data_IF_834130894333
#
_entry.id   IF_834130894333
#
_cell.length_a   1.000
_cell.length_b   1.000
_cell.length_c   1.000
_cell.angle_alpha   90.00
_cell.angle_beta   90.00
_cell.angle_gamma   90.00
#
_symmetry.space_group_name_H-M   'P 1'
#
loop_
_entity.id
_entity.type
_entity.pdbx_description
1 polymer ?
#
# COMPACT_ATOMS: atom_id res chain seq x y z
N UNK A 1 -15.78 -9.87 -3.80
CA UNK A 1 -15.32 -10.83 -2.90
C UNK A 1 -14.02 -10.14 -2.47
N UNK A 2 -14.17 -10.24 -1.02
CA UNK A 2 -12.30 -9.21 -0.54
C UNK A 2 -11.52 -9.98 -0.38
N UNK A 3 -10.52 -9.54 -1.16
CA UNK A 3 -8.68 -10.23 -1.33
C UNK A 3 -8.44 -10.37 -0.20
N UNK A 4 -7.25 -10.71 0.28
CA UNK A 4 -6.16 -10.55 1.72
C UNK A 4 -5.99 -9.14 1.80
N UNK A 5 -6.25 -9.50 3.65
CA UNK A 5 -5.85 -8.08 4.03
C UNK A 5 -4.14 -7.27 3.55
N UNK A 6 -4.45 -6.20 3.45
CA UNK A 6 -2.90 -5.25 3.45
C UNK A 6 -2.23 -5.17 5.05
N UNK A 7 -1.45 -6.29 4.71
CA UNK A 7 -0.48 -6.66 5.95
C UNK A 7 0.87 -5.72 6.31
N UNK A 8 0.41 -5.26 7.43
CA UNK A 8 1.64 -4.37 7.93
C UNK A 8 2.21 -4.98 9.06
N UNK A 9 3.29 -4.52 9.14
CA UNK A 9 4.77 -5.33 10.02
C UNK A 9 4.62 -3.87 11.03
N UNK A 10 4.69 -4.22 12.09
CA UNK A 10 4.79 -2.81 12.81
C UNK A 10 6.28 -3.39 14.20
N UNK A 11 7.26 -2.72 14.15
CA UNK A 11 8.19 -3.42 15.79
C UNK A 11 9.04 -1.81 15.76
N UNK A 12 9.09 -2.49 17.24
CA UNK A 12 10.35 -1.11 17.03
C UNK A 12 11.73 -2.17 17.98
N UNK A 13 13.01 -1.73 17.58
CA UNK A 13 13.81 -2.30 18.12
C UNK A 13 15.07 -1.58 18.39
N UNK A 14 16.48 -2.15 18.76
CA UNK A 14 17.46 -1.57 19.33
C UNK A 14 18.02 -0.92 18.02
N UNK A 15 19.33 -0.42 18.11
CA UNK A 15 19.90 -0.03 17.19
C UNK A 15 20.69 -1.45 16.51
N UNK A 16 21.17 -1.99 17.25
CA UNK A 16 21.81 -3.53 17.06
C UNK A 16 20.73 -4.51 16.61
N UNK A 17 19.23 -4.17 16.67
CA UNK A 17 18.36 -4.85 15.74
C UNK A 17 17.68 -5.85 16.66
N UNK A 18 17.38 -5.63 17.57
CA UNK A 18 17.01 -6.27 19.05
C UNK A 18 15.69 -6.09 19.31
N UNK A 19 14.46 -6.68 19.89
CA UNK A 19 13.20 -6.43 19.77
C UNK A 19 12.79 -6.37 21.51
N UNK A 20 14.07 -6.71 22.42
CA UNK A 20 13.80 -6.92 23.44
C UNK A 20 15.58 -7.42 24.07
N UNK A 21 15.49 -6.98 25.52
CA UNK A 21 16.70 -8.02 26.22
C UNK A 21 16.24 -9.36 26.40
N UNK A 22 17.26 -10.27 27.34
CA UNK A 22 16.86 -11.25 27.85
C UNK A 22 16.85 -11.20 29.53
N UNK A 23 16.41 -10.31 29.78
CA UNK A 23 15.80 -9.98 31.41
C UNK A 23 13.84 -10.15 30.88
N UNK A 24 13.53 -10.64 32.54
CA UNK A 24 11.96 -11.18 32.96
C UNK A 24 11.19 -10.14 32.49
N UNK A 25 11.73 -8.24 32.69
CA UNK A 25 10.83 -7.66 32.08
C UNK A 25 11.17 -6.73 30.59
N UNK A 26 9.93 -6.70 30.27
CA UNK A 26 9.81 -6.28 28.82
C UNK A 26 10.99 -5.00 28.86
N UNK A 27 11.48 -4.75 28.13
CA UNK A 27 12.43 -3.54 27.54
C UNK A 27 11.55 -2.71 26.69
N UNK A 28 11.88 -1.49 27.45
CA UNK A 28 10.93 -0.47 27.01
C UNK A 28 12.42 0.44 25.90
N UNK A 29 11.88 -0.44 24.40
CA UNK A 29 12.65 0.34 23.58
C UNK A 29 11.79 1.83 22.96
N UNK A 30 10.26 1.98 22.86
CA UNK A 30 9.42 3.13 22.37
C UNK A 30 9.66 4.41 23.44
N UNK A 31 9.42 5.51 23.04
CA UNK A 31 9.13 6.41 23.62
C UNK A 31 7.70 7.06 23.72
N UNK A 32 7.38 8.10 24.24
CA UNK A 32 5.57 8.45 24.31
C UNK A 32 4.93 8.84 22.96
N UNK A 33 6.16 9.53 21.88
CA UNK A 33 5.36 9.72 20.56
C UNK A 33 5.13 8.74 19.91
N UNK A 34 6.11 7.17 19.92
CA UNK A 34 6.45 6.28 18.91
C UNK A 34 4.87 5.25 19.77
N UNK A 35 5.28 5.13 20.62
CA UNK A 35 3.45 4.54 21.49
C UNK A 35 2.54 5.25 20.73
N UNK A 36 2.23 6.76 20.82
CA UNK A 36 1.39 7.38 20.30
C UNK A 36 1.69 7.37 18.72
N UNK A 37 2.65 6.72 18.07
CA UNK A 37 2.14 6.77 16.60
C UNK A 37 1.83 5.24 16.10
N UNK A 38 2.05 3.97 17.30
CA UNK A 38 1.80 2.88 17.23
C UNK A 38 0.09 2.53 17.50
N UNK A 39 -0.52 3.78 18.67
CA UNK A 39 -1.75 3.88 18.85
C UNK A 39 -2.58 4.26 17.45
N UNK A 40 -1.65 5.40 16.67
CA UNK A 40 -3.01 5.43 15.95
C UNK A 40 -2.65 4.19 14.49
N UNK A 41 -1.71 3.96 14.33
CA UNK A 41 -1.50 2.47 13.56
C UNK A 41 -2.62 1.62 14.18
N UNK A 42 -2.97 1.37 15.23
CA UNK A 42 -3.57 0.20 15.94
C UNK A 42 -5.36 0.53 15.19
N UNK A 43 -5.42 1.82 15.34
CA UNK A 43 -7.03 3.03 15.35
C UNK A 43 -7.33 2.99 13.77
N UNK A 44 -6.03 2.77 12.69
CA UNK A 44 -6.42 2.53 11.25
C UNK A 44 -6.26 0.86 11.20
N UNK A 45 -6.08 -0.31 11.58
CA UNK A 45 -6.38 -1.24 11.83
C UNK A 45 -7.60 -2.22 11.75
N UNK A 46 -8.03 -2.88 10.90
CA UNK A 46 -8.94 -3.44 11.33
C UNK A 46 -8.89 -4.55 12.07
N UNK A 47 -7.37 -5.04 12.40
CA UNK A 47 -7.21 -6.46 13.11
C UNK A 47 -5.61 -6.08 13.39
N UNK A 48 -5.38 -6.83 14.76
CA UNK A 48 -4.22 -7.00 15.00
C UNK A 48 -3.67 -8.07 15.50
N UNK A 49 -2.70 -8.42 15.22
CA UNK A 49 -2.34 -9.69 15.27
C UNK A 49 -0.50 -10.13 15.70
N UNK A 50 -1.20 -10.73 17.40
CA UNK A 50 0.63 -11.13 18.05
C UNK A 50 0.57 -12.99 18.02
N UNK A 51 2.37 -13.20 18.27
CA UNK A 51 2.33 -14.46 18.42
C UNK A 51 2.24 -14.60 19.98
N UNK A 52 1.40 -16.18 20.38
CA UNK A 52 1.97 -16.53 21.41
C UNK A 52 2.38 -16.25 22.61
N UNK A 53 4.24 -16.35 22.06
CA UNK A 53 5.53 -15.99 23.25
C UNK A 53 4.75 -14.28 23.46
N UNK A 54 4.93 -13.47 22.22
CA UNK A 54 4.60 -12.25 22.74
C UNK A 54 4.15 -11.95 23.84
N UNK A 55 2.08 -12.46 24.02
CA UNK A 55 1.43 -13.00 24.70
C UNK A 55 1.91 -13.37 26.23
N UNK A 56 2.67 -14.37 26.02
CA UNK A 56 3.21 -14.64 27.26
C UNK A 56 4.16 -13.72 28.43
N UNK A 57 4.63 -13.01 27.40
CA UNK A 57 6.04 -12.23 27.71
C UNK A 57 6.07 -10.65 28.46
N UNK A 58 4.36 -10.48 27.47
CA UNK A 58 3.94 -9.01 27.72
C UNK A 58 2.45 -8.73 28.04
N UNK A 59 1.79 -9.93 28.48
CA UNK A 59 0.37 -9.93 28.13
C UNK A 59 -0.08 -8.30 28.36
N UNK A 60 -0.26 -8.39 26.64
CA UNK A 60 -0.61 -7.15 26.24
C UNK A 60 -2.25 -7.48 26.38
N UNK A 61 -2.69 -5.84 26.55
CA UNK A 61 -4.13 -5.60 26.50
C UNK A 61 -4.69 -5.49 24.53
N UNK A 62 -3.49 -5.10 23.61
CA UNK A 62 -3.67 -4.93 22.29
C UNK A 62 -5.30 -3.65 21.92
N UNK A 63 -5.28 -2.70 23.00
CA UNK A 63 -6.16 -1.86 22.46
C UNK A 63 -5.78 -0.40 21.62
N UNK A 64 -7.05 -0.10 21.11
CA UNK A 64 -6.35 1.51 20.81
C UNK A 64 -6.39 2.43 22.12
N UNK A 65 -5.30 2.62 22.51
CA UNK A 65 -5.35 3.67 23.90
C UNK A 65 -6.54 4.90 23.86
N UNK A 66 -6.16 5.87 23.00
CA UNK A 66 -7.12 7.13 22.34
C UNK A 66 -8.17 7.05 22.71
N UNK A 67 -8.75 7.92 23.54
CA UNK A 67 -10.15 8.14 23.50
C UNK A 67 -11.11 8.95 21.81
N UNK A 68 -10.39 9.54 21.39
CA UNK A 68 -10.82 10.47 20.25
C UNK A 68 -10.70 9.56 19.23
N UNK A 69 -9.55 8.73 18.65
CA UNK A 69 -9.23 7.51 17.88
C UNK A 69 -10.56 6.34 18.13
N UNK A 70 -10.40 6.19 19.24
CA UNK A 70 -11.89 4.92 19.56
C UNK A 70 -13.26 5.47 19.19
N UNK A 71 -13.20 7.12 19.20
CA UNK A 71 -14.73 7.55 18.90
C UNK A 71 -14.73 7.76 17.68
N UNK A 72 -13.65 7.73 16.42
CA UNK A 72 -13.33 8.10 15.18
C UNK A 72 -13.78 7.06 14.24
N UNK A 73 -13.36 5.24 15.15
CA UNK A 73 -13.49 4.28 14.61
C UNK A 73 -15.11 3.90 14.93
N UNK A 74 -16.05 4.32 16.12
CA UNK A 74 -17.28 3.93 16.08
C UNK A 74 -17.90 4.88 15.01
N UNK A 75 -17.54 6.06 14.92
CA UNK A 75 -17.87 7.23 14.02
C UNK A 75 -18.10 6.56 12.41
N UNK A 76 -17.11 5.71 12.05
CA UNK A 76 -16.92 5.38 10.82
C UNK A 76 -17.51 3.73 10.49
N UNK A 77 -18.00 3.78 11.57
CA UNK A 77 -18.83 2.26 11.46
C UNK A 77 -17.80 1.06 12.07
N UNK A 78 -16.64 1.30 12.60
CA UNK A 78 -15.74 -0.14 12.61
C UNK A 78 -16.21 -0.16 14.31
N UNK A 79 -15.93 -1.48 15.04
CA UNK A 79 -15.66 -1.62 16.63
C UNK A 79 -14.49 -0.34 16.74
N UNK A 80 -14.60 0.10 18.30
CA UNK A 80 -14.14 0.31 19.11
C UNK A 80 -12.95 0.45 18.60
N UNK A 81 -12.34 -0.96 19.11
CA UNK A 81 -10.97 -2.07 18.80
C UNK A 81 -10.83 -2.54 17.79
N UNK A 82 -9.57 -2.51 17.14
CA UNK A 82 -9.38 -3.75 16.32
C UNK A 82 -9.54 -5.41 16.65
N UNK A 83 -10.13 -6.62 15.31
CA UNK A 83 -10.01 -7.54 16.20
C UNK A 83 -8.75 -8.06 16.66
N UNK A 84 -8.32 -8.83 17.56
CA UNK A 84 -7.17 -9.54 18.61
C UNK A 84 -7.24 -10.61 17.62
N UNK A 85 -5.93 -11.21 17.17
CA UNK A 85 -5.59 -12.48 16.58
C UNK A 85 -4.53 -12.81 17.22
N UNK A 86 -4.54 -14.21 17.47
CA UNK A 86 -3.24 -14.46 18.30
C UNK A 86 -2.86 -15.80 17.16
N UNK A 87 -1.53 -15.89 17.15
CA UNK A 87 -0.98 -17.60 16.27
C UNK A 87 -0.29 -18.22 17.40
N UNK A 88 -0.79 -19.23 17.15
CA UNK A 88 -0.26 -20.35 18.17
C UNK A 88 0.24 -21.87 17.47
N UNK A 89 1.31 -22.46 17.27
CA UNK A 89 1.29 -23.80 16.90
C UNK A 89 0.78 -25.10 17.99
N UNK A 90 0.82 -24.65 18.98
CA UNK A 90 1.27 -25.16 20.00
C UNK A 90 0.15 -25.78 21.22
N UNK A 91 -0.70 -24.16 21.04
CA UNK A 91 -2.27 -23.99 21.65
C UNK A 91 -2.10 -24.09 22.96
N UNK A 92 -0.82 -24.07 24.03
CA UNK A 92 -0.41 -23.15 24.87
C UNK A 92 -0.50 -21.43 25.20
N UNK A 93 -1.86 -21.12 25.73
CA UNK A 93 -2.27 -19.91 26.48
C UNK A 93 -2.97 -20.09 27.18
N UNK A 94 -2.54 -19.15 28.29
CA UNK A 94 -3.31 -19.20 29.70
C UNK A 94 -4.41 -18.10 28.94
N UNK A 95 -6.13 -18.60 29.88
CA UNK A 95 -7.44 -18.10 30.17
C UNK A 95 -6.88 -16.64 30.91
N UNK A 96 -6.30 -16.37 31.50
CA UNK A 96 -6.15 -15.35 32.45
C UNK A 96 -4.77 -14.11 31.85
N UNK A 97 -4.77 -14.39 30.95
CA UNK A 97 -4.03 -13.13 29.98
C UNK A 97 -4.99 -11.92 29.96
N UNK A 98 -4.63 -10.79 29.63
CA UNK A 98 -5.57 -9.78 29.65
C UNK A 98 -6.20 -9.67 28.79
N UNK A 99 -5.90 -9.85 27.26
CA UNK A 99 -6.16 -9.62 26.48
C UNK A 99 -7.32 -10.22 25.60
N UNK A 100 -7.67 -11.21 26.51
CA UNK A 100 -8.84 -12.04 26.76
C UNK A 100 -9.78 -11.51 27.21
N UNK A 101 -9.87 -10.43 28.40
CA UNK A 101 -10.69 -10.02 28.84
C UNK A 101 -11.22 -8.44 29.35
N UNK A 102 -10.49 -7.61 28.11
CA UNK A 102 -10.15 -6.51 27.33
C UNK A 102 -10.79 -6.44 26.31
N UNK A 103 -12.06 -5.46 25.57
CA UNK A 103 -12.13 -4.69 24.69
C UNK A 103 -12.07 -5.88 23.25
N UNK A 104 -13.30 -5.37 22.40
CA UNK A 104 -13.24 -6.24 20.69
C UNK A 104 -13.31 -7.46 20.88
N UNK A 105 -13.57 -8.26 19.96
CA UNK A 105 -13.29 -10.08 19.29
C UNK A 105 -11.95 -10.03 19.15
N UNK A 106 -11.91 -11.66 20.27
CA UNK A 106 -10.61 -12.14 19.87
C UNK A 106 -10.85 -13.46 18.97
N UNK A 107 -9.62 -13.72 18.24
CA UNK A 107 -9.06 -14.20 17.11
C UNK A 107 -8.07 -15.57 17.54
N UNK A 108 -8.10 -16.94 17.74
CA UNK A 108 -7.22 -17.74 18.10
C UNK A 108 -6.83 -18.49 16.52
N UNK A 109 -5.57 -18.43 15.99
CA UNK A 109 -5.20 -19.43 14.87
C UNK A 109 -4.29 -20.62 15.45
N UNK A 110 -4.44 -21.70 15.05
CA UNK A 110 -4.00 -22.92 15.75
C UNK A 110 -3.92 -23.53 14.41
N UNK A 111 -3.23 -24.58 14.93
CA UNK A 111 -3.05 -26.11 14.37
C UNK A 111 -4.03 -26.94 14.82
N UNK A 112 -4.28 -28.08 14.46
CA UNK A 112 -5.21 -29.09 14.75
C UNK A 112 -4.69 -29.95 16.60
N UNK A 113 -3.54 -29.87 16.60
CA UNK A 113 -2.98 -30.36 17.45
C UNK A 113 -2.68 -29.13 18.66
N UNK A 114 -2.64 -27.75 18.32
CA UNK A 114 -2.84 -26.89 19.10
C UNK A 114 -4.36 -26.77 19.51
N UNK A 115 -4.85 -26.60 19.12
CA UNK A 115 -7.12 -26.91 19.00
C UNK A 115 -6.99 -27.82 20.35
N UNK A 116 -6.43 -29.17 19.76
CA UNK A 116 -6.51 -30.48 20.80
C UNK A 116 -6.03 -30.45 22.30
N UNK A 117 -4.82 -29.78 22.54
CA UNK A 117 -3.85 -28.66 23.92
C UNK A 117 -4.84 -27.88 24.30
N UNK A 118 -5.57 -26.92 23.31
CA UNK A 118 -6.18 -25.78 24.13
C UNK A 118 -7.30 -26.50 24.48
N UNK A 119 -8.40 -27.24 24.29
CA UNK A 119 -9.51 -28.15 24.99
C UNK A 119 -10.54 -26.89 24.76
N UNK A 120 -11.09 -26.72 26.28
CA UNK A 120 -11.87 -25.77 26.36
C UNK A 120 -11.33 -24.45 26.96
N UNK A 121 -10.11 -24.35 26.69
CA UNK A 121 -9.30 -23.35 28.04
C UNK A 121 -9.47 -21.88 27.35
N UNK A 122 -10.49 -21.63 26.03
CA UNK A 122 -10.59 -20.36 25.18
C UNK A 122 -12.45 -20.14 25.58
N UNK A 123 -12.74 -21.36 25.52
CA UNK A 123 -14.34 -21.21 25.56
C UNK A 123 -15.04 -20.07 26.09
N UNK A 124 -16.05 -19.37 25.06
CA UNK A 124 -16.26 -18.16 25.74
C UNK A 124 -15.52 -17.13 25.61
N UNK A 125 -13.91 -16.91 25.24
CA UNK A 125 -12.74 -16.07 25.36
C UNK A 125 -12.73 -15.65 24.31
N UNK A 126 -12.48 -16.63 23.00
CA UNK A 126 -12.05 -16.10 21.52
C UNK A 126 -12.64 -17.07 20.74
N UNK A 127 -12.45 -17.01 19.18
CA UNK A 127 -13.30 -17.94 18.60
C UNK A 127 -11.67 -18.66 18.37
N UNK A 128 -11.22 -20.12 18.26
CA UNK A 128 -10.55 -20.95 17.57
C UNK A 128 -10.63 -21.59 16.26
N UNK A 129 -9.77 -21.13 15.63
CA UNK A 129 -9.49 -21.44 13.84
C UNK A 129 -8.34 -22.55 13.62
N UNK A 130 -8.66 -23.35 13.30
CA UNK A 130 -8.00 -24.47 12.58
C UNK A 130 -7.32 -24.47 11.37
N UNK A 131 -6.06 -24.03 11.26
CA UNK A 131 -5.49 -23.79 9.99
C UNK A 131 -4.99 -25.44 9.40
N UNK A 132 -4.81 -26.06 9.71
CA UNK A 132 -4.36 -27.28 9.70
C UNK A 132 -3.75 -28.70 10.85
N UNK A 133 -2.53 -28.88 10.03
CA UNK A 133 -1.05 -29.83 10.88
C UNK A 133 0.31 -28.47 11.14
N UNK A 134 -0.03 -27.65 10.14
CA UNK A 134 1.49 -26.36 10.70
C UNK A 134 0.28 -24.85 10.34
N UNK A 135 0.67 -24.24 10.66
CA UNK A 135 0.35 -22.71 10.77
C UNK A 135 0.69 -22.23 9.29
N UNK A 136 -0.78 -22.26 8.37
CA UNK A 136 -0.60 -21.77 7.23
C UNK A 136 -1.05 -20.14 7.19
N UNK A 137 0.05 -19.29 6.70
CA UNK A 137 -0.69 -17.35 6.95
C UNK A 137 -1.02 -17.23 5.84
N UNK A 138 -1.41 -18.25 4.45
CA UNK A 138 -2.06 -17.97 3.49
C UNK A 138 -3.59 -18.21 3.67
N UNK A 139 -3.60 -19.23 4.20
CA UNK A 139 -5.13 -19.68 4.87
C UNK A 139 -5.99 -18.74 5.71
N UNK A 140 -4.82 -18.46 6.89
CA UNK A 140 -5.25 -17.41 7.67
C UNK A 140 -5.37 -15.94 7.48
N UNK A 141 -4.63 -15.55 6.29
CA UNK A 141 -4.90 -13.92 5.88
C UNK A 141 -6.37 -13.82 4.78
N UNK A 142 -6.69 -15.65 4.17
CA UNK A 142 -7.70 -15.61 3.28
C UNK A 142 -9.18 -15.99 4.24
N UNK A 143 -8.84 -16.42 5.48
CA UNK A 143 -10.44 -16.80 6.32
C UNK A 143 -10.56 -15.10 7.01
N UNK A 144 -9.09 -13.98 7.54
CA UNK A 144 -9.47 -12.83 7.98
C UNK A 144 -10.39 -11.95 6.74
N UNK A 145 -9.57 -11.83 5.53
CA UNK A 145 -10.58 -11.26 4.27
C UNK A 145 -11.71 -11.70 4.17
N UNK A 146 -11.91 -12.87 4.18
CA UNK A 146 -13.32 -13.34 4.16
C UNK A 146 -14.22 -12.62 5.47
N UNK A 147 -13.36 -12.24 6.29
CA UNK A 147 -14.62 -11.73 7.61
C UNK A 147 -14.20 -10.40 7.35
N UNK A 148 -14.13 -9.91 6.35
CA UNK A 148 -13.73 -8.35 6.40
C UNK A 148 -12.89 -7.68 6.67
N UNK A 149 -11.45 -8.53 7.22
CA UNK A 149 -10.30 -7.78 7.66
C UNK A 149 -9.89 -6.95 6.25
N UNK A 150 -9.44 -5.76 5.77
CA UNK A 150 -8.91 -4.87 4.86
C UNK A 150 -7.33 -4.53 5.49
N UNK A 151 -7.33 -4.32 6.43
CA UNK A 151 -5.91 -4.00 7.06
C UNK A 151 -5.62 -4.87 8.08
N UNK A 152 -4.39 -5.02 7.65
CA UNK A 152 -3.89 -5.98 9.44
C UNK A 152 -2.19 -5.59 9.59
N UNK A 153 -2.89 -5.42 11.38
CA UNK A 153 -0.95 -5.00 11.60
C UNK A 153 -0.77 -6.09 12.75
N UNK A 154 0.45 -6.61 12.13
CA UNK A 154 1.60 -7.36 12.86
C UNK A 154 2.33 -7.00 14.06
N UNK A 155 1.84 -6.93 14.55
CA UNK A 155 3.39 -6.41 16.11
C UNK A 155 3.84 -7.49 16.43
N UNK A 156 3.92 -8.64 15.74
CA UNK A 156 4.93 -9.75 16.12
C UNK A 156 5.41 -10.81 17.37
N UNK A 157 5.86 -10.75 17.66
CA UNK A 157 6.99 -11.74 18.07
C UNK A 157 8.14 -12.29 16.83
N UNK A 158 9.70 -12.02 16.84
CA UNK A 158 10.46 -12.45 16.25
C UNK A 158 9.99 -13.26 15.32
N UNK A 159 9.43 -14.09 15.48
CA UNK A 159 9.25 -15.84 14.82
C UNK A 159 8.21 -15.62 13.97
N UNK A 160 7.03 -14.86 14.17
CA UNK A 160 5.74 -13.80 13.76
C UNK A 160 6.35 -13.25 11.97
N UNK A 161 7.12 -12.30 12.90
CA UNK A 161 7.51 -11.17 11.82
C UNK A 161 8.32 -12.34 10.64
N UNK A 162 9.60 -13.12 11.17
CA UNK A 162 10.38 -13.60 10.15
C UNK A 162 9.17 -14.86 9.37
N UNK A 163 8.44 -15.31 9.94
CA UNK A 163 7.18 -16.10 8.74
C UNK A 163 6.55 -15.22 7.61
N UNK A 164 5.82 -14.05 7.81
CA UNK A 164 5.19 -13.12 7.14
C UNK A 164 6.79 -12.74 6.36
N UNK A 165 7.79 -12.65 6.80
CA UNK A 165 8.45 -11.89 5.48
C UNK A 165 8.85 -13.19 4.83
N UNK A 166 9.70 -14.48 5.11
CA UNK A 166 9.98 -15.39 4.20
C UNK A 166 8.77 -16.08 3.29
N UNK A 167 7.83 -16.29 4.32
CA UNK A 167 6.26 -16.22 3.25
C UNK A 167 5.99 -15.25 1.90
N UNK A 168 6.61 -14.19 2.01
CA UNK A 168 6.78 -13.06 1.34
C UNK A 168 4.94 -12.12 1.45
N UNK A 169 4.52 -12.48 2.62
CA UNK A 169 2.97 -12.17 2.73
C UNK A 169 2.49 -10.80 3.68
N UNK A 170 3.69 -10.12 3.64
CA UNK A 170 3.86 -8.88 4.49
C UNK A 170 3.91 -7.49 3.41
N UNK A 171 3.12 -6.55 2.94
CA UNK A 171 3.32 -5.16 2.26
C UNK A 171 3.91 -4.56 2.56
N UNK A 172 3.90 -3.92 4.16
CA UNK A 172 4.35 -2.50 4.55
C UNK A 172 5.32 -3.30 5.67
N UNK A 173 6.80 -2.74 6.26
CA UNK A 173 7.06 -2.64 6.98
C UNK A 173 7.70 -1.20 7.36
N UNK A 174 6.59 -0.74 9.14
CA UNK A 174 7.19 0.19 9.85
C UNK A 174 7.93 0.04 11.07
N UNK A 175 9.38 0.25 10.69
CA UNK A 175 10.76 0.12 11.88
C UNK A 175 10.83 1.09 12.62
N UNK A 176 10.74 0.96 13.67
CA UNK A 176 11.09 2.18 14.71
C UNK A 176 12.43 1.84 15.41
N UNK A 177 13.43 2.49 15.24
CA UNK A 177 14.88 2.21 16.08
C UNK A 177 15.14 2.89 16.62
N UNK A 178 14.90 2.46 18.24
CA UNK A 178 15.49 3.03 19.41
C UNK A 178 16.96 3.54 19.57
N UNK A 179 17.51 4.80 20.00
CA UNK A 179 18.86 4.59 20.17
C UNK A 179 19.67 4.20 21.27
N UNK A 180 19.29 2.69 21.48
CA UNK A 180 19.85 2.19 22.54
C UNK A 180 20.85 0.72 21.76
N UNK A 181 21.63 0.28 22.41
CA UNK A 181 21.80 -1.17 22.06
C UNK A 181 21.88 -2.10 23.08
N UNK A 182 21.26 -3.14 22.53
CA UNK A 182 20.90 -4.62 23.60
C UNK A 182 22.07 -5.74 23.94
N UNK A 183 23.25 -6.13 22.20
CA UNK A 183 24.13 -6.52 22.60
C UNK A 183 23.98 -7.67 23.49
N UNK A 184 22.89 -8.59 23.82
CA UNK A 184 22.93 -9.79 24.61
C UNK A 184 22.62 -11.05 23.09
N UNK A 185 23.75 -11.92 23.19
CA UNK A 185 23.64 -13.17 22.44
C UNK A 185 21.92 -13.98 22.42
N UNK A 186 21.54 -13.51 23.39
CA UNK A 186 20.27 -14.54 23.36
C UNK A 186 18.64 -13.68 23.45
N UNK A 187 19.22 -12.37 22.96
CA UNK A 187 18.04 -11.41 22.90
C UNK A 187 17.33 -12.00 21.91
N UNK A 188 15.82 -11.60 21.87
CA UNK A 188 15.31 -11.42 20.30
C UNK A 188 15.59 -10.55 19.30
N UNK A 189 16.06 -11.75 18.30
CA UNK A 189 16.04 -10.22 17.27
C UNK A 189 14.78 -9.78 16.33
N UNK A 190 15.10 -8.84 15.39
CA UNK A 190 13.30 -8.51 14.82
C UNK A 190 13.48 -9.82 13.75
N UNK A 191 14.32 -10.71 13.22
CA UNK A 191 13.82 -11.78 12.77
C UNK A 191 14.91 -12.74 12.90
N UNK A 192 14.58 -14.18 13.12
CA UNK A 192 15.47 -15.31 12.83
C UNK A 192 15.71 -15.19 11.75
N UNK A 193 17.21 -16.31 11.59
CA UNK A 193 17.20 -16.74 10.40
C UNK A 193 16.27 -17.73 9.34
N UNK A 194 16.20 -17.21 8.14
CA UNK A 194 15.29 -17.94 7.17
C UNK A 194 15.54 -17.74 5.68
N UNK A 195 14.93 -18.27 4.57
CA UNK A 195 14.74 -18.08 3.35
C UNK A 195 13.91 -17.01 3.12
N UNK A 196 14.45 -15.82 2.81
CA UNK A 196 13.78 -14.68 2.68
C UNK A 196 14.18 -14.28 1.23
N UNK A 197 12.81 -13.47 0.67
CA UNK A 197 12.89 -13.26 -1.10
C UNK A 197 14.18 -12.35 -1.38
N UNK A 198 14.44 -12.95 -2.49
CA UNK A 198 15.97 -11.91 -2.91
C UNK A 198 15.27 -10.71 -3.75
N UNK A 199 15.46 -9.69 -3.00
CA UNK A 199 15.22 -8.23 -3.39
C UNK A 199 15.05 -7.07 -2.85
N UNK A 200 15.26 -5.98 -3.00
CA UNK A 200 15.63 -4.86 -1.95
C UNK A 200 13.59 -4.62 -1.81
N UNK A 201 14.06 -3.67 -1.33
CA UNK A 201 12.78 -3.28 -0.06
C UNK A 201 13.17 -1.95 -1.19
N UNK A 202 11.40 -1.15 -1.21
CA UNK A 202 11.69 0.06 -1.36
C UNK A 202 11.11 1.09 -0.09
N UNK A 203 11.99 2.03 0.15
CA UNK A 203 12.43 2.89 1.19
C UNK A 203 11.18 4.16 1.06
N UNK A 204 10.07 3.93 2.00
CA UNK A 204 9.21 5.15 1.14
C UNK A 204 8.96 6.12 2.12
N UNK A 205 9.66 6.15 3.41
CA UNK A 205 9.63 7.08 4.17
C UNK A 205 10.64 6.81 5.35
N UNK A 206 11.54 7.78 5.67
CA UNK A 206 11.79 8.01 6.98
C UNK A 206 12.30 9.35 7.72
N UNK A 207 11.74 9.03 8.96
CA UNK A 207 11.16 10.39 9.83
C UNK A 207 11.41 10.06 11.07
N UNK A 208 12.02 11.35 11.76
CA UNK A 208 11.97 11.45 13.04
C UNK A 208 10.91 11.34 14.35
N UNK A 209 10.93 10.46 15.22
CA UNK A 209 9.46 10.29 16.32
C UNK A 209 10.16 10.12 17.83
N UNK A 210 9.99 11.83 18.66
CA UNK A 210 10.62 11.87 19.50
C UNK A 210 12.00 11.62 18.93
N UNK A 211 12.43 10.59 19.87
CA UNK A 211 14.44 10.34 19.93
C UNK A 211 14.52 9.34 19.01
N UNK A 212 13.15 8.66 18.16
CA UNK A 212 13.42 7.37 17.55
C UNK A 212 13.74 7.69 15.83
N UNK A 213 14.52 6.71 15.31
CA UNK A 213 13.93 6.65 13.65
C UNK A 213 13.09 5.61 13.37
N UNK A 214 12.22 6.23 12.33
CA UNK A 214 11.24 5.62 12.32
C UNK A 214 11.41 5.48 10.78
N UNK A 215 11.41 4.33 10.18
CA UNK A 215 11.75 4.05 9.00
C UNK A 215 10.47 2.95 8.00
N UNK A 216 9.93 3.31 6.89
CA UNK A 216 8.95 2.60 5.86
C UNK A 216 8.92 2.58 5.19
N UNK A 217 9.15 0.79 4.83
CA UNK A 217 9.56 -0.16 3.87
C UNK A 217 8.12 -0.98 3.11
N UNK A 218 7.84 -0.44 1.92
CA UNK A 218 6.98 -1.39 1.04
C UNK A 218 8.21 -2.73 0.70
N UNK A 219 7.23 -3.80 1.00
CA UNK A 219 7.98 -5.35 0.69
C UNK A 219 7.75 -5.91 -0.95
N UNK A 220 6.64 -5.82 -0.98
CA UNK A 220 6.11 -5.81 -2.31
C UNK A 220 6.74 -5.06 -3.67
N UNK A 221 7.10 -5.27 -4.29
CA UNK A 221 7.33 -4.29 -5.38
C UNK A 221 5.92 -3.93 -5.76
N UNK A 222 5.80 -2.40 -5.93
CA UNK A 222 4.52 -2.29 -6.82
C UNK A 222 3.95 -2.56 -7.36
N UNK A 223 2.86 -3.75 -8.14
CA UNK A 223 2.62 -4.22 -9.22
C UNK A 223 2.68 -3.12 -10.36
N UNK A 224 2.46 -3.56 -11.42
CA UNK A 224 2.25 -2.62 -12.76
C UNK A 224 0.84 -2.05 -12.40
N UNK A 225 0.15 -2.80 -12.09
CA UNK A 225 -1.36 -1.89 -11.97
C UNK A 225 -1.34 -0.81 -10.76
N UNK A 226 -0.63 -0.95 -9.80
CA UNK A 226 -0.54 -0.13 -8.49
C UNK A 226 -0.02 1.06 -8.97
N UNK A 227 1.07 0.45 -9.58
CA UNK A 227 2.02 1.57 -10.61
C UNK A 227 1.24 2.37 -11.41
N UNK A 228 0.57 2.25 -11.88
CA UNK A 228 -0.22 2.83 -13.30
C UNK A 228 -1.46 3.51 -12.80
N UNK A 229 -2.21 3.04 -11.51
CA UNK A 229 -3.22 3.46 -10.64
C UNK A 229 -2.54 5.11 -10.23
N UNK A 230 -1.04 4.86 -9.50
CA UNK A 230 -0.45 6.11 -8.49
C UNK A 230 -0.21 6.86 -9.89
N UNK A 231 0.53 6.69 -10.91
CA UNK A 231 0.76 7.89 -11.95
C UNK A 231 -0.34 8.56 -12.85
N UNK A 232 -1.40 7.18 -13.02
CA UNK A 232 -2.07 8.20 -13.67
C UNK A 232 -3.02 9.31 -12.36
N UNK A 233 -3.72 8.63 -11.21
CA UNK A 233 -3.99 9.78 -10.44
C UNK A 233 -3.35 11.23 -10.20
N UNK A 234 -1.55 10.33 -10.45
CA UNK A 234 -0.68 12.29 -10.71
C UNK A 234 -1.27 12.98 -12.17
N UNK A 235 -1.48 12.13 -13.00
CA UNK A 235 -1.89 13.34 -13.99
C UNK A 235 -3.34 13.63 -13.91
N UNK A 236 -4.63 13.10 -13.14
CA UNK A 236 -5.02 13.59 -12.64
C UNK A 236 -5.19 14.81 -11.99
N UNK A 237 -4.46 14.87 -10.63
CA UNK A 237 -4.04 15.89 -10.33
C UNK A 237 -3.32 16.90 -11.32
N UNK A 238 -2.64 16.77 -11.80
CA UNK A 238 -2.06 17.65 -13.32
C UNK A 238 -3.00 18.27 -13.78
N UNK A 239 -4.11 17.79 -14.46
CA UNK A 239 -5.44 17.77 -15.07
C UNK A 239 -6.16 19.11 -14.65
N UNK A 240 -6.31 18.96 -13.36
CA UNK A 240 -7.14 20.23 -12.64
C UNK A 240 -6.23 21.52 -12.44
N UNK A 241 -5.08 21.45 -12.75
CA UNK A 241 -4.19 22.75 -12.97
C UNK A 241 -4.42 23.26 -14.49
N UNK A 242 -5.30 22.62 -15.48
CA UNK A 242 -5.70 23.11 -16.67
C UNK A 242 -6.12 24.47 -16.60
N UNK A 243 -6.20 25.24 -17.12
CA UNK A 243 -7.22 26.42 -17.45
C UNK A 243 -8.47 25.93 -18.10
N UNK A 244 -9.50 26.42 -17.67
CA UNK A 244 -10.47 25.60 -18.46
C UNK A 244 -11.03 26.26 -20.07
N UNK A 245 -11.61 25.40 -20.47
CA UNK A 245 -11.74 26.06 -22.21
C UNK A 245 -12.69 25.42 -22.69
N UNK A 246 -14.03 25.87 -23.40
CA UNK A 246 -15.42 25.78 -23.95
C UNK A 246 -15.22 24.53 -24.95
N UNK A 247 -13.72 25.04 -25.49
CA UNK A 247 -13.47 24.02 -26.95
C UNK A 247 -12.12 22.65 -26.93
N UNK A 248 -11.91 22.51 -25.56
CA UNK A 248 -11.30 21.51 -25.28
C UNK A 248 -11.00 21.03 -23.94
N UNK A 249 -10.61 19.82 -24.04
CA UNK A 249 -10.46 19.00 -22.93
C UNK A 249 -9.40 19.52 -22.26
N UNK A 250 -9.64 19.53 -20.68
CA UNK A 250 -8.45 19.36 -19.57
C UNK A 250 -7.97 18.15 -19.49
N UNK A 251 -6.37 18.22 -19.74
CA UNK A 251 -5.86 16.83 -19.77
C UNK A 251 -4.70 16.79 -19.07
N UNK A 252 -3.98 15.84 -18.35
CA UNK A 252 -3.26 15.73 -17.64
C UNK A 252 -2.40 14.55 -18.00
N UNK A 253 -0.96 15.18 -18.36
CA UNK A 253 -0.28 13.87 -18.52
C UNK A 253 1.78 13.73 -17.49
N UNK A 254 1.97 12.84 -17.35
CA UNK A 254 3.07 12.06 -16.91
C UNK A 254 3.93 11.25 -17.70
N UNK A 255 4.87 10.87 -17.61
CA UNK A 255 5.96 10.25 -18.25
C UNK A 255 7.39 9.95 -17.41
N UNK A 256 7.19 8.45 -17.10
CA UNK A 256 7.58 7.97 -16.18
C UNK A 256 9.26 6.89 -17.00
N UNK A 257 10.19 6.73 -16.25
CA UNK A 257 11.26 5.65 -17.00
C UNK A 257 12.05 5.46 -15.81
N UNK A 258 12.32 4.10 -15.93
CA UNK A 258 12.79 3.45 -14.29
C UNK A 258 11.78 3.41 -13.22
N UNK A 259 10.76 3.50 -13.64
CA UNK A 259 9.45 4.16 -12.22
C UNK A 259 9.75 5.52 -11.63
N UNK A 260 10.19 6.37 -12.32
CA UNK A 260 10.81 7.86 -11.56
C UNK A 260 10.11 8.83 -12.48
N UNK A 261 9.42 9.74 -12.11
CA UNK A 261 8.55 10.76 -12.81
C UNK A 261 10.01 11.37 -13.53
N UNK A 262 10.34 11.77 -15.14
CA UNK A 262 10.91 12.30 -15.45
C UNK A 262 10.35 13.73 -16.30
N UNK A 263 8.82 13.72 -16.54
CA UNK A 263 7.86 15.25 -17.41
C UNK A 263 7.01 14.65 -16.65
N UNK A 264 6.58 16.32 -16.59
CA UNK A 264 4.62 16.35 -16.93
C UNK A 264 4.21 17.22 -17.51
N UNK A 265 3.21 17.14 -17.83
CA UNK A 265 2.36 18.77 -18.63
C UNK A 265 0.96 18.32 -18.06
N UNK A 266 0.08 19.59 -18.68
CA UNK A 266 -1.12 19.59 -18.50
C UNK A 266 -1.42 20.19 -19.73
N UNK A 267 -3.27 20.23 -20.17
CA UNK A 267 -3.54 21.21 -21.21
C UNK A 267 -3.04 22.83 -20.87
N UNK A 268 -2.65 23.17 -21.68
CA UNK A 268 -2.81 25.04 -21.67
C UNK A 268 -1.76 25.11 -20.85
N UNK A 269 -0.64 24.21 -20.23
CA UNK A 269 0.27 24.53 -19.86
C UNK A 269 0.78 25.58 -19.94
N UNK A 270 1.94 25.98 -21.04
CA UNK A 270 2.57 26.90 -21.99
C UNK A 270 1.86 27.75 -23.22
N UNK A 271 0.84 27.19 -23.96
CA UNK A 271 -0.06 28.08 -24.55
C UNK A 271 -1.47 27.35 -24.50
N UNK A 272 -1.91 28.57 -25.15
CA UNK A 272 -3.89 28.05 -25.15
C UNK A 272 -4.03 26.64 -25.87
N UNK A 273 -3.00 26.19 -26.82
CA UNK A 273 -2.94 24.82 -27.78
C UNK A 273 -2.55 23.95 -27.37
N UNK A 274 -1.77 24.26 -26.73
CA UNK A 274 -0.63 22.88 -26.20
C UNK A 274 -1.66 21.89 -25.39
N UNK A 275 -1.39 20.58 -25.92
CA UNK A 275 -1.85 19.41 -25.25
C UNK A 275 -1.42 18.91 -24.06
N UNK A 276 -1.82 17.98 -22.72
CA UNK A 276 -0.93 17.74 -22.01
C UNK A 276 0.22 16.91 -22.45
N UNK A 277 0.41 15.23 -23.33
CA UNK A 277 1.25 14.64 -23.24
C UNK A 277 2.00 15.92 -24.36
N UNK A 278 1.99 16.67 -25.39
CA UNK A 278 2.86 17.71 -25.78
C UNK A 278 3.54 18.49 -24.93
N UNK A 279 2.86 18.92 -24.10
CA UNK A 279 3.68 19.70 -22.66
C UNK A 279 4.79 18.83 -21.82
N UNK A 280 4.24 17.96 -21.88
CA UNK A 280 5.48 16.97 -21.07
C UNK A 280 6.45 16.52 -22.28
N UNK A 281 6.34 16.08 -23.18
CA UNK A 281 7.35 15.41 -23.86
C UNK A 281 7.84 16.88 -24.73
N UNK A 282 7.79 17.90 -24.51
CA UNK A 282 8.44 19.39 -24.65
C UNK A 282 9.72 19.29 -24.02
N UNK A 283 8.98 18.73 -22.41
CA UNK A 283 10.02 19.37 -21.44
C UNK A 283 11.43 18.28 -21.74
N UNK A 284 11.41 17.62 -22.60
CA UNK A 284 12.43 16.26 -22.75
C UNK A 284 13.62 16.41 -23.64
N UNK A 285 14.72 16.21 -23.64
CA UNK A 285 15.28 15.90 -24.99
C UNK A 285 14.79 14.81 -26.24
N UNK A 286 14.56 15.07 -27.08
CA UNK A 286 14.00 14.20 -27.90
C UNK A 286 14.62 12.60 -28.17
N UNK A 287 16.10 12.80 -27.82
CA UNK A 287 17.55 11.54 -27.50
C UNK A 287 17.39 11.25 -26.28
N UNK A 288 16.33 11.55 -25.48
CA UNK A 288 16.79 10.78 -23.81
C UNK A 288 16.68 9.50 -24.05
N UNK A 289 17.89 8.65 -23.56
CA UNK A 289 17.67 7.33 -24.05
C UNK A 289 16.60 6.93 -22.72
N UNK A 290 16.19 7.25 -22.01
CA UNK A 290 15.20 6.99 -21.24
C UNK A 290 13.59 6.70 -22.04
N UNK A 291 13.71 7.43 -22.65
CA UNK A 291 12.48 7.28 -23.66
C UNK A 291 11.99 6.42 -24.23
N UNK A 292 13.22 5.13 -24.66
CA UNK A 292 12.47 3.80 -25.68
C UNK A 292 12.45 3.06 -24.46
N UNK A 293 12.21 3.22 -22.30
CA UNK A 293 11.80 2.56 -21.54
C UNK A 293 10.84 3.18 -21.02
N UNK A 294 10.24 4.18 -21.15
CA UNK A 294 9.47 5.29 -20.95
C UNK A 294 8.04 4.51 -20.77
N UNK A 295 6.79 5.07 -19.84
CA UNK A 295 5.58 5.25 -20.47
C UNK A 295 5.05 6.53 -19.82
N UNK A 296 4.01 6.59 -20.55
CA UNK A 296 3.44 8.03 -20.43
C UNK A 296 2.13 7.73 -20.15
N UNK A 297 1.34 8.30 -19.09
CA UNK A 297 -0.15 7.93 -18.50
C UNK A 297 -0.82 9.17 -18.68
N UNK A 298 -1.48 9.15 -19.71
CA UNK A 298 -2.31 10.37 -19.99
C UNK A 298 -3.72 10.08 -19.39
N UNK A 299 -4.59 11.42 -18.97
CA UNK A 299 -6.07 11.11 -18.29
C UNK A 299 -6.72 10.86 -19.46
N UNK A 300 -6.74 11.22 -20.66
CA UNK A 300 -7.39 11.24 -21.88
C UNK A 300 -6.91 9.84 -22.91
N UNK A 301 -7.48 9.69 -23.83
CA UNK A 301 -6.94 9.19 -25.43
C UNK A 301 -6.18 9.90 -25.86
N UNK A 302 -4.71 9.52 -26.20
CA UNK A 302 -3.89 11.06 -26.80
C UNK A 302 -4.41 11.13 -28.37
N UNK A 303 -4.56 12.42 -29.02
CA UNK A 303 -5.33 12.31 -30.28
C UNK A 303 -4.51 11.97 -31.04
N UNK A 304 -5.54 10.99 -32.46
CA UNK A 304 -4.81 10.69 -33.65
C UNK A 304 -5.21 11.76 -34.68
N UNK A 305 -5.60 13.02 -34.63
CA UNK A 305 -5.49 14.43 -35.17
C UNK A 305 -5.90 15.38 -34.72
N UNK A 306 -5.53 16.64 -34.91
CA UNK A 306 -5.51 17.92 -34.62
C UNK A 306 -5.79 18.80 -35.39
N UNK A 307 -7.18 19.61 -35.12
CA UNK A 307 -7.28 20.82 -35.64
C UNK A 307 -6.77 21.90 -35.96
N UNK A 308 -5.43 21.96 -35.01
CA UNK A 308 -4.44 22.96 -35.24
C UNK A 308 -3.51 22.60 -36.31
N UNK A 309 -3.38 23.75 -37.50
CA UNK A 309 -2.31 22.88 -38.61
C UNK A 309 -0.66 23.44 -37.69
N UNK A 310 0.20 22.68 -38.45
CA UNK A 310 1.25 22.49 -38.09
C UNK A 310 1.85 21.93 -36.83
N UNK A 311 1.30 21.69 -35.86
CA UNK A 311 1.19 20.95 -34.88
C UNK A 311 1.33 19.32 -35.06
N UNK A 312 1.55 18.21 -34.89
CA UNK A 312 1.70 16.59 -35.15
C UNK A 312 0.71 16.61 -34.01
N UNK A 313 -0.01 15.25 -34.15
CA UNK A 313 -1.50 14.69 -33.13
C UNK A 313 -0.23 13.99 -31.78
N UNK A 314 -0.89 13.47 -30.85
CA UNK A 314 -0.32 13.38 -30.01
C UNK A 314 0.22 11.81 -30.28
N UNK A 315 -0.35 11.11 -30.65
CA UNK A 315 0.34 9.99 -30.96
C UNK A 315 1.19 9.83 -31.87
N UNK A 316 1.55 10.84 -32.68
CA UNK A 316 2.39 11.08 -33.73
C UNK A 316 4.13 11.74 -32.74
N UNK A 317 3.14 12.10 -31.77
CA UNK A 317 4.92 12.88 -30.89
C UNK A 317 5.41 11.60 -30.04
N UNK A 318 4.53 10.46 -29.13
CA UNK A 318 4.70 9.58 -28.75
C UNK A 318 5.59 8.39 -29.59
N UNK A 319 5.07 8.20 -31.02
CA UNK A 319 5.59 7.79 -31.99
C UNK A 319 7.09 8.13 -31.45
N UNK A 320 7.05 9.37 -32.30
CA UNK A 320 8.39 9.84 -32.75
C UNK A 320 9.16 9.73 -31.78
N UNK A 321 8.94 10.09 -30.53
CA UNK A 321 9.42 9.87 -29.39
C UNK A 321 10.42 8.49 -28.65
N UNK A 322 9.58 6.98 -29.43
CA UNK A 322 10.00 6.04 -29.24
C UNK A 322 9.41 5.55 -27.84
N UNK A 323 8.51 6.14 -27.55
CA UNK A 323 7.90 5.32 -26.03
C UNK A 323 6.82 4.22 -26.52
N UNK A 324 7.25 3.07 -26.09
CA UNK A 324 6.48 1.64 -25.95
C UNK A 324 5.36 1.29 -25.19
N UNK A 325 5.01 2.54 -24.21
CA UNK A 325 3.87 2.34 -23.59
C UNK A 325 3.12 3.10 -22.91
N UNK A 326 1.90 3.23 -23.00
CA UNK A 326 0.85 4.45 -23.11
C UNK A 326 -0.12 3.62 -22.05
N UNK A 327 -0.09 4.86 -20.94
CA UNK A 327 -1.77 4.31 -20.02
C UNK A 327 -2.99 5.37 -19.71
N UNK A 328 -4.25 4.84 -19.96
CA UNK A 328 -5.38 5.40 -20.26
C UNK A 328 -6.37 5.66 -18.97
N UNK A 329 -6.99 6.78 -18.85
CA UNK A 329 -8.49 6.75 -17.98
C UNK A 329 -10.01 6.34 -18.28
N UNK A 330 -9.71 6.98 -19.51
CA UNK A 330 -11.18 7.09 -20.70
C UNK A 330 -10.44 7.27 -21.69
N UNK A 331 -10.96 6.89 -23.00
CA UNK A 331 -11.43 7.21 -24.39
C UNK A 331 -11.68 8.51 -24.30
N UNK A 332 -11.75 9.37 -25.96
CA UNK A 332 -11.86 10.57 -25.89
C UNK A 332 -13.68 10.30 -26.75
N UNK A 333 -14.55 11.10 -25.86
CA UNK A 333 -15.95 10.96 -26.80
C UNK A 333 -15.50 11.68 -28.36
N UNK A 334 -17.20 10.97 -28.92
CA UNK A 334 -17.34 11.80 -30.25
C UNK A 334 -17.42 13.80 -29.69
N UNK A 335 -16.91 14.38 -29.13
CA UNK A 335 -17.37 15.64 -28.75
C UNK A 335 -17.14 16.76 -29.41
N UNK A 336 -15.41 16.56 -29.81
CA UNK A 336 -14.73 17.11 -30.77
C UNK A 336 -13.64 16.31 -31.35
N UNK A 337 -13.98 15.30 -31.55
CA UNK A 337 -13.37 14.66 -32.94
C UNK A 337 -13.80 13.41 -33.28
N UNK A 338 -14.48 12.83 -34.58
CA UNK A 338 -15.55 11.89 -35.02
C UNK A 338 -14.67 10.71 -34.67
N UNK A 339 -14.81 10.03 -34.05
CA UNK A 339 -13.89 8.72 -33.55
C UNK A 339 -12.07 8.72 -33.89
N UNK A 340 -12.22 9.96 -32.79
CA UNK A 340 -10.78 9.23 -32.34
C UNK A 340 -10.48 8.08 -32.18
N UNK A 341 -9.35 7.70 -32.78
CA UNK A 341 -8.40 6.31 -32.93
C UNK A 341 -7.34 6.07 -32.44
N UNK A 342 -6.77 6.77 -31.26
CA UNK A 342 -5.44 7.01 -30.82
C UNK A 342 -4.86 6.29 -30.33
N UNK A 343 -5.73 5.07 -29.54
CA UNK A 343 -4.96 3.73 -28.75
C UNK A 343 -5.03 2.94 -29.92
N UNK A 344 -6.00 2.85 -30.83
CA UNK A 344 -5.98 1.59 -32.11
C UNK A 344 -4.45 2.27 -32.87
N UNK A 345 -4.10 3.38 -33.30
CA UNK A 345 -3.19 3.74 -34.15
C UNK A 345 -1.78 3.34 -33.39
N UNK A 346 -1.64 4.13 -32.13
CA UNK A 346 -0.33 3.25 -30.61
C UNK A 346 -0.47 1.56 -31.24
N UNK A 347 -1.81 1.18 -30.64
CA UNK A 347 -1.50 -0.65 -31.03
C UNK A 347 -0.80 -1.03 -32.20
N UNK A 348 -1.05 -0.52 -33.53
CA UNK A 348 -0.91 -0.68 -35.05
C UNK A 348 0.63 -0.81 -34.72
N UNK A 349 1.21 0.07 -33.98
CA UNK A 349 2.39 0.36 -34.08
C UNK A 349 3.45 -0.09 -32.75
N UNK A 350 2.61 -1.12 -32.40
CA UNK A 350 3.62 -1.74 -31.25
C UNK A 350 3.43 -1.18 -29.81
N UNK A 351 2.70 -0.05 -29.36
CA UNK A 351 2.96 0.67 -28.26
C UNK A 351 1.89 -0.18 -27.29
N UNK A 352 2.56 -0.74 -26.48
CA UNK A 352 1.44 -1.43 -25.18
C UNK A 352 0.33 -0.16 -24.88
N UNK A 353 -0.81 -0.47 -24.86
CA UNK A 353 -1.96 0.59 -24.14
C UNK A 353 -2.85 -0.17 -23.27
N UNK A 354 -2.63 -0.03 -22.13
CA UNK A 354 -3.53 -0.21 -20.58
C UNK A 354 -4.42 0.64 -20.54
N UNK A 355 -5.74 0.33 -20.36
CA UNK A 355 -6.71 1.51 -20.23
C UNK A 355 -7.42 0.90 -18.48
N UNK A 356 -7.08 1.67 -17.90
CA UNK A 356 -7.86 1.89 -16.34
C UNK A 356 -9.27 2.79 -15.94
N UNK A 357 -10.29 2.21 -16.88
CA UNK A 357 -11.59 2.46 -16.95
C UNK A 357 -12.38 3.01 -15.52
N UNK A 358 -11.40 2.17 -14.37
CA UNK A 358 -12.03 2.69 -12.62
C UNK A 358 -11.73 4.02 -12.32
N UNK A 359 -10.43 4.77 -12.99
CA UNK A 359 -9.92 5.70 -12.59
C UNK A 359 -10.93 6.82 -13.93
N UNK A 360 -11.76 6.39 -14.89
CA UNK A 360 -12.50 7.05 -15.70
C UNK A 360 -12.92 8.49 -14.93
N UNK A 361 -14.23 8.00 -13.95
CA UNK A 361 -15.07 9.61 -13.06
C UNK A 361 -14.09 10.45 -12.53
N UNK A 362 -13.00 10.08 -12.34
CA UNK A 362 -12.43 11.10 -11.68
C UNK A 362 -11.19 11.60 -12.53
N UNK A 363 -11.00 11.19 -13.64
CA UNK A 363 -9.96 11.58 -15.11
C UNK A 363 -11.39 12.73 -15.84
N UNK A 364 -12.55 12.33 -15.87
CA UNK A 364 -13.43 13.57 -16.54
C UNK A 364 -14.09 14.75 -15.67
N UNK A 365 -13.84 14.55 -14.11
CA UNK A 365 -15.05 15.42 -13.54
C UNK A 365 -13.83 17.15 -13.56
N UNK A 366 -12.92 17.19 -14.52
CA UNK A 366 -12.38 18.73 -14.76
C UNK A 366 -13.11 19.18 -15.95
N UNK A 367 -13.55 18.38 -16.87
CA UNK A 367 -14.10 18.09 -18.18
C UNK A 367 -16.03 18.33 -18.04
N UNK A 368 -16.46 18.38 -16.68
CA UNK A 368 -17.60 18.62 -16.47
C UNK A 368 -18.55 20.07 -17.09
N UNK A 369 -17.84 21.15 -17.47
CA UNK A 369 -18.14 22.20 -18.09
C UNK A 369 -18.41 22.00 -19.71
N UNK A 370 -18.30 20.64 -20.10
CA UNK A 370 -18.17 20.47 -21.97
C UNK A 370 -19.28 19.74 -22.02
N UNK A 371 -20.07 20.14 -22.61
CA UNK A 371 -21.29 18.90 -22.83
C UNK A 371 -20.74 17.76 -23.82
N UNK A 372 -20.77 16.77 -22.81
CA UNK A 372 -20.12 15.41 -23.53
C UNK A 372 -20.85 14.16 -23.89
N UNK A 373 -22.18 14.74 -24.43
CA UNK A 373 -23.20 13.81 -25.09
C UNK A 373 -23.19 13.28 -26.42
#
# INVERSE_FOLDING_TARGET
MSGRPYVLLSAAMSLDGHLDDVGPERLRLSDAADFDRVDRVRAESDAILVGAQTLRRDDPRLLVADQARRAARVAAGKPEHPLKVTVTATGRLDAGLRVWHQGGAKLVYTTAAGAAALGDTLTGLAEVVVLGETIDLGALLDDLGARGVERLMVEGGTRVHTAFLAADLADELQLAVAPLLVGAAGAPRFVDPADFPDRRLTLAEVSRVGDMAVLRYLLRPESAVERDRRFLRRAIELAHASPPSPTAFSVGAVIVADGAEIATGYSRETDPKVHAEEAALNKLDPRDPRLSRATIYSTLEPCSQRATAGRPPCTDRILAAGIPRVVIAWREPSTFVVNCVGVEKLREHGVDVVELPELAEAATAMNRHLDLS
#
